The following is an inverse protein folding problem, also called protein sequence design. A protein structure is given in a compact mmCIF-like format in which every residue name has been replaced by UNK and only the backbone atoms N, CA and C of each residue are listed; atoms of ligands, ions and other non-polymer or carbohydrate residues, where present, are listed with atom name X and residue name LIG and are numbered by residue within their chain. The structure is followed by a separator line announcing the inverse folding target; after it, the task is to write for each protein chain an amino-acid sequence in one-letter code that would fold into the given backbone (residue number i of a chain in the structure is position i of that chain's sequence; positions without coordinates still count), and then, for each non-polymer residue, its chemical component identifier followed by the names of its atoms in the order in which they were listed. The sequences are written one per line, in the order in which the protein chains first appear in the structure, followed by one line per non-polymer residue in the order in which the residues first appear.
data_IF_628044496007
#
_entry.id   IF_628044496007
#
_cell.length_a   1.000
_cell.length_b   1.000
_cell.length_c   1.000
_cell.angle_alpha   90.00
_cell.angle_beta   90.00
_cell.angle_gamma   90.00
#
_symmetry.space_group_name_H-M   'P 1'
#
loop_
_entity.id
_entity.type
_entity.pdbx_description
1 polymer ?
#
# COMPACT_ATOMS: atom_id res chain seq x y z
N UNK A 1 -34.45 49.20 -23.97
CA UNK A 1 -33.21 48.55 -24.44
C UNK A 1 -32.72 47.95 -22.95
N UNK A 2 -32.33 47.08 -22.91
CA UNK A 2 -31.00 46.30 -22.47
C UNK A 2 -31.65 44.96 -21.96
N UNK A 3 -31.45 44.18 -22.94
CA UNK A 3 -30.93 42.27 -22.79
C UNK A 3 -30.07 41.91 -21.53
N UNK A 4 -30.92 41.44 -20.31
CA UNK A 4 -29.99 40.65 -19.70
C UNK A 4 -29.67 39.48 -20.41
N UNK A 5 -28.50 39.65 -20.77
CA UNK A 5 -28.08 37.99 -20.86
C UNK A 5 -27.76 36.99 -19.16
N UNK A 6 -28.29 36.33 -19.35
CA UNK A 6 -28.15 35.36 -18.44
C UNK A 6 -26.95 34.52 -18.74
N UNK A 7 -25.47 35.21 -18.00
CA UNK A 7 -24.44 34.26 -18.61
C UNK A 7 -24.35 33.10 -17.53
N UNK A 8 -25.20 32.28 -18.11
CA UNK A 8 -24.78 30.37 -17.79
C UNK A 8 -23.10 30.07 -17.72
N UNK A 9 -22.29 30.85 -16.58
CA UNK A 9 -21.31 29.84 -16.48
C UNK A 9 -21.57 28.42 -15.56
N UNK A 10 -21.15 27.35 -17.10
CA UNK A 10 -20.84 26.16 -16.95
C UNK A 10 -19.77 26.38 -16.22
N UNK A 11 -19.78 25.72 -14.95
CA UNK A 11 -18.89 25.13 -14.25
C UNK A 11 -18.36 23.87 -14.54
N UNK A 12 -17.53 23.89 -15.70
CA UNK A 12 -17.01 22.65 -15.54
C UNK A 12 -15.83 22.12 -14.78
N UNK A 13 -16.40 21.48 -13.68
CA UNK A 13 -15.43 21.66 -12.55
C UNK A 13 -14.49 20.33 -13.23
N UNK A 14 -13.36 20.28 -13.61
CA UNK A 14 -12.05 20.14 -14.06
C UNK A 14 -11.85 19.48 -12.59
N UNK A 15 -12.33 18.04 -12.43
CA UNK A 15 -12.02 17.29 -11.56
C UNK A 15 -10.60 16.92 -11.43
N UNK A 16 -9.68 17.56 -11.01
CA UNK A 16 -7.98 17.33 -10.81
C UNK A 16 -8.07 16.38 -10.13
N UNK A 17 -8.10 15.36 -11.33
CA UNK A 17 -7.23 13.90 -10.78
C UNK A 17 -5.94 14.51 -10.09
N UNK A 18 -5.53 14.16 -9.23
CA UNK A 18 -4.55 14.47 -8.44
C UNK A 18 -4.38 12.43 -8.09
N UNK A 19 -3.11 12.26 -8.92
CA UNK A 19 -2.31 10.89 -8.99
C UNK A 19 -1.33 10.48 -7.56
N UNK A 20 -1.67 9.93 -6.70
CA UNK A 20 -0.49 9.14 -5.61
C UNK A 20 0.30 8.57 -6.08
N UNK A 21 1.40 8.60 -5.75
CA UNK A 21 2.71 7.58 -6.51
C UNK A 21 3.44 7.23 -4.86
N UNK A 22 3.58 5.87 -4.57
CA UNK A 22 4.23 5.29 -3.20
C UNK A 22 5.40 4.34 -4.04
N UNK A 23 6.50 4.43 -3.30
CA UNK A 23 7.96 3.98 -3.95
C UNK A 23 8.56 3.60 -2.91
N UNK A 24 8.94 2.33 -2.88
CA UNK A 24 9.74 1.78 -1.83
C UNK A 24 11.48 1.27 -2.45
N UNK A 25 12.15 1.63 -2.14
CA UNK A 25 13.78 1.53 -2.15
C UNK A 25 14.35 -0.05 -0.96
N UNK A 26 15.02 0.31 -0.36
CA UNK A 26 15.63 -0.51 0.74
C UNK A 26 14.81 -0.96 1.81
N UNK A 27 13.34 -0.67 1.78
CA UNK A 27 12.30 -0.28 2.64
C UNK A 27 11.37 -1.37 2.81
N UNK A 28 10.15 -1.19 3.51
CA UNK A 28 8.30 -1.47 3.40
C UNK A 28 7.64 -0.24 3.67
N UNK A 29 6.62 -0.69 3.37
CA UNK A 29 5.73 0.85 3.08
C UNK A 29 4.19 0.10 3.38
N UNK A 30 3.31 0.81 3.88
CA UNK A 30 1.91 -0.06 3.95
C UNK A 30 0.68 1.09 3.39
N UNK A 31 0.15 1.59 2.95
CA UNK A 31 -0.39 2.48 2.20
C UNK A 31 -1.86 1.92 2.03
N UNK A 32 -3.01 2.68 3.01
CA UNK A 32 -4.67 2.53 2.64
C UNK A 32 -4.86 3.34 2.13
N UNK A 33 -5.78 2.74 0.61
CA UNK A 33 -6.37 3.31 -0.44
C UNK A 33 -7.29 4.06 0.10
N UNK A 34 -8.05 4.64 -0.59
CA UNK A 34 -9.54 5.68 -0.23
C UNK A 34 -10.64 4.71 0.03
N UNK A 35 -10.69 3.38 -0.93
CA UNK A 35 -11.82 2.56 -0.39
C UNK A 35 -11.56 1.46 0.76
N UNK A 36 -10.26 1.83 1.43
CA UNK A 36 -10.19 1.62 2.87
C UNK A 36 -8.98 0.03 2.69
N UNK A 37 -9.21 -0.13 1.80
CA UNK A 37 -8.25 -1.59 0.99
C UNK A 37 -6.45 -1.22 1.63
N UNK A 38 -6.02 -2.71 2.22
CA UNK A 38 -4.73 -1.83 2.41
C UNK A 38 -3.54 -2.78 1.51
N UNK A 39 -2.64 -1.52 1.06
CA UNK A 39 -1.34 -2.43 -0.11
C UNK A 39 -0.45 -2.12 0.59
N UNK A 40 0.29 -3.46 0.66
CA UNK A 40 1.47 -3.14 1.58
C UNK A 40 2.94 -3.55 0.27
N UNK A 41 3.73 -2.87 0.66
CA UNK A 41 4.62 -2.64 -0.38
C UNK A 41 5.70 -3.49 0.12
N UNK A 42 6.52 -4.56 -0.46
CA UNK A 42 8.17 -4.86 -0.73
C UNK A 42 8.97 -4.16 -0.87
N UNK A 43 10.31 -3.99 -0.92
CA UNK A 43 11.77 -3.15 -1.32
C UNK A 43 11.03 -3.37 -2.66
N UNK A 44 12.01 -2.40 -3.28
CA UNK A 44 12.20 -1.96 -4.82
C UNK A 44 10.71 -2.10 -5.47
N UNK A 45 9.51 -1.65 -5.20
CA UNK A 45 8.16 -1.66 -5.44
C UNK A 45 7.33 -0.26 -5.95
N UNK A 46 6.37 -0.07 -6.42
CA UNK A 46 5.89 1.14 -6.62
C UNK A 46 4.13 0.72 -7.12
N UNK A 47 3.62 1.58 -6.33
CA UNK A 47 2.29 1.65 -6.50
C UNK A 47 1.70 3.00 -6.82
N UNK A 48 1.00 3.40 -7.69
CA UNK A 48 0.20 4.73 -8.44
C UNK A 48 -1.45 4.45 -8.34
N UNK A 49 -1.99 5.47 -7.81
CA UNK A 49 -3.42 5.23 -8.36
C UNK A 49 -4.00 6.96 -8.05
N UNK A 50 -5.46 7.31 -8.52
CA UNK A 50 -6.10 8.42 -8.77
C UNK A 50 -6.57 8.05 -7.17
N UNK A 51 -6.22 9.69 -6.95
CA UNK A 51 -6.47 10.07 -5.15
C UNK A 51 -8.38 10.47 -4.79
N UNK A 52 -9.14 10.41 -6.40
CA UNK A 52 -10.42 10.38 -5.99
C UNK A 52 -11.03 8.72 -5.91
N UNK A 53 -10.34 7.91 -6.50
CA UNK A 53 -10.55 6.53 -6.33
C UNK A 53 -11.91 5.97 -6.84
N UNK A 54 -12.51 7.03 -7.61
CA UNK A 54 -14.01 6.84 -8.68
C UNK A 54 -13.69 4.85 -9.51
N UNK A 55 -12.63 4.88 -9.72
CA UNK A 55 -12.50 3.72 -10.32
C UNK A 55 -11.40 2.97 -9.39
N UNK A 56 -11.49 1.60 -8.34
CA UNK A 56 -10.91 1.34 -7.91
C UNK A 56 -9.72 0.23 -8.97
N UNK A 57 -9.31 1.29 -9.04
CA UNK A 57 -7.74 0.79 -10.37
C UNK A 57 -6.35 1.30 -9.69
N UNK A 58 -5.13 0.05 -9.04
CA UNK A 58 -3.87 0.67 -9.16
C UNK A 58 -3.13 0.31 -10.19
N UNK A 59 -1.79 0.92 -10.39
CA UNK A 59 -0.89 0.42 -11.50
C UNK A 59 0.46 0.29 -10.23
N UNK A 60 1.13 -1.04 -10.82
CA UNK A 60 2.21 -1.80 -9.51
C UNK A 60 3.87 -1.93 -10.25
N UNK A 61 4.48 -1.84 -9.70
CA UNK A 61 5.80 -2.69 -10.01
C UNK A 61 6.13 -3.28 -8.73
N UNK A 62 6.87 -4.10 -9.19
CA UNK A 62 7.74 -5.32 -7.88
C UNK A 62 6.64 -6.08 -7.29
N UNK A 63 6.80 -6.47 -5.60
CA UNK A 63 5.59 -7.31 -5.10
C UNK A 63 5.44 -6.55 -3.74
N UNK A 64 4.26 -6.57 -3.94
CA UNK A 64 2.56 -5.87 -3.22
C UNK A 64 1.80 -6.93 -2.73
N UNK A 65 1.54 -6.52 -1.84
CA UNK A 65 0.27 -8.10 -0.74
C UNK A 65 -1.18 -6.49 -0.77
N UNK A 66 -2.10 -7.43 -1.46
CA UNK A 66 -3.26 -6.41 -1.10
C UNK A 66 -4.41 -7.19 -0.11
N UNK A 67 -4.78 -6.57 0.42
CA UNK A 67 -6.18 -6.99 1.48
C UNK A 67 -7.08 -6.09 1.03
N UNK A 68 -7.65 -6.37 0.20
CA UNK A 68 -9.09 -5.55 -0.83
C UNK A 68 -10.07 -5.78 0.14
N UNK A 69 -10.34 -4.43 0.70
CA UNK A 69 -12.17 -4.25 1.14
C UNK A 69 -13.56 -4.96 -0.03
N UNK A 70 -14.05 -6.08 0.48
CA UNK A 70 -15.29 -6.21 -0.08
C UNK A 70 -16.58 -5.06 -0.71
N UNK A 71 -16.35 -5.07 -2.07
CA UNK A 71 -17.42 -4.12 -2.97
C UNK A 71 -18.32 -4.63 -3.99
N UNK A 72 -18.92 -3.65 -4.54
CA UNK A 72 -19.67 -4.23 -5.57
C UNK A 72 -19.16 -4.15 -6.99
N UNK A 73 -18.55 -2.44 -7.20
CA UNK A 73 -17.48 -2.41 -7.93
C UNK A 73 -16.07 -3.45 -8.17
N UNK A 74 -15.45 -3.67 -9.31
CA UNK A 74 -14.23 -4.33 -9.09
C UNK A 74 -13.01 -3.18 -9.07
N UNK A 75 -12.13 -4.13 -8.01
CA UNK A 75 -10.81 -3.68 -7.72
C UNK A 75 -9.70 -4.49 -8.87
N UNK A 76 -9.13 -3.49 -9.31
CA UNK A 76 -8.07 -3.89 -10.43
C UNK A 76 -6.61 -3.37 -10.18
N UNK A 77 -5.67 -4.38 -10.20
CA UNK A 77 -4.46 -4.00 -10.31
C UNK A 77 -3.95 -4.02 -11.58
N UNK A 78 -3.19 -3.58 -12.49
CA UNK A 78 -2.42 -3.33 -13.71
C UNK A 78 -0.77 -3.27 -13.73
N UNK A 79 -0.53 -3.74 -14.37
CA UNK A 79 0.35 -4.54 -14.66
C UNK A 79 1.17 -4.03 -15.83
N UNK A 80 2.72 -4.24 -16.67
CA UNK A 80 2.94 -4.29 -17.68
C UNK A 80 2.55 -5.50 -18.10
N UNK A 81 2.06 -6.50 -17.85
CA UNK A 81 2.03 -7.78 -18.68
C UNK A 81 0.56 -8.05 -18.13
N UNK A 82 -0.13 -7.40 -17.71
CA UNK A 82 -2.20 -7.83 -17.45
C UNK A 82 -2.67 -6.98 -16.08
N UNK A 83 -3.95 -7.98 -16.16
CA UNK A 83 -4.67 -7.35 -14.83
C UNK A 83 -5.00 -8.23 -14.11
N UNK A 84 -5.31 -8.04 -12.60
CA UNK A 84 -5.20 -8.69 -11.95
C UNK A 84 -7.06 -8.10 -11.32
N UNK A 85 -7.87 -8.73 -10.72
CA UNK A 85 -9.46 -8.24 -10.83
C UNK A 85 -10.04 -8.80 -9.88
N UNK A 86 -10.49 -8.38 -8.81
CA UNK A 86 -11.08 -8.74 -7.66
C UNK A 86 -12.38 -8.16 -7.33
N UNK A 87 -12.68 -8.69 -6.38
CA UNK A 87 -14.32 -7.81 -5.49
C UNK A 87 -14.05 -7.55 -3.92
N UNK A 88 -13.18 -8.66 -3.81
CA UNK A 88 -12.87 -8.59 -2.21
C UNK A 88 -12.12 -9.73 -1.78
N UNK A 89 -10.64 -9.52 -1.43
CA UNK A 89 -9.69 -10.82 -1.92
C UNK A 89 -8.24 -10.54 -1.01
N UNK A 90 -7.72 -11.25 -0.57
CA UNK A 90 -6.10 -11.40 0.02
C UNK A 90 -5.60 -12.15 -1.03
N UNK A 91 -4.57 -11.04 -1.44
CA UNK A 91 -3.33 -11.60 -2.35
C UNK A 91 -2.38 -11.49 -2.66
N UNK A 92 -1.04 -12.02 -3.43
CA UNK A 92 -0.14 -11.29 -3.64
C UNK A 92 0.04 -10.80 -4.98
N UNK A 93 0.79 -10.04 -5.80
CA UNK A 93 0.98 -9.94 -6.72
C UNK A 93 2.29 -9.63 -6.81
N UNK A 94 2.91 -10.44 -7.21
CA UNK A 94 4.83 -10.10 -7.64
C UNK A 94 4.87 -9.93 -9.65
N UNK A 95 5.64 -8.64 -10.16
CA UNK A 95 5.70 -8.35 -11.37
C UNK A 95 6.94 -8.06 -11.58
N UNK A 96 7.34 -8.29 -12.52
CA UNK A 96 9.10 -7.93 -13.18
C UNK A 96 8.59 -7.37 -14.75
N UNK A 97 8.86 -7.19 -15.82
CA UNK A 97 9.34 -7.22 -17.31
C UNK A 97 8.98 -8.10 -17.91
N UNK A 98 9.28 -9.51 -17.49
CA UNK A 98 9.24 -10.85 -18.08
C UNK A 98 8.09 -11.94 -17.20
N UNK A 99 7.99 -11.66 -16.22
CA UNK A 99 7.19 -12.08 -15.28
C UNK A 99 6.10 -11.09 -14.27
N UNK A 100 4.79 -12.19 -14.07
CA UNK A 100 3.75 -11.69 -13.61
C UNK A 100 3.19 -13.17 -12.62
N UNK A 101 3.40 -13.15 -11.14
CA UNK A 101 2.77 -13.98 -10.26
C UNK A 101 1.32 -13.29 -9.34
N UNK A 102 0.83 -14.34 -9.40
CA UNK A 102 -0.14 -13.63 -8.34
C UNK A 102 -0.97 -14.99 -7.42
N UNK A 103 -0.44 -14.65 -5.87
CA UNK A 103 -0.97 -15.91 -5.27
C UNK A 103 -2.10 -15.58 -3.98
N UNK A 104 -3.49 -16.32 -3.61
CA UNK A 104 -4.55 -16.09 -3.60
C UNK A 104 -4.58 -16.83 -2.29
N UNK A 105 -5.03 -16.35 -1.16
CA UNK A 105 -4.91 -16.53 0.09
C UNK A 105 -6.27 -16.58 0.71
N UNK A 106 -7.26 -15.43 0.26
CA UNK A 106 -8.82 -15.26 0.70
C UNK A 106 -9.31 -14.77 -0.35
N UNK A 107 -10.76 -15.84 -0.95
CA UNK A 107 -11.28 -14.61 -2.49
C UNK A 107 -10.84 -15.80 -3.44
N UNK A 108 -11.26 -14.49 -4.32
CA UNK A 108 -11.35 -15.15 -5.88
C UNK A 108 -10.41 -14.28 -6.87
N UNK A 109 -9.83 -13.98 -7.60
CA UNK A 109 -8.92 -13.38 -8.54
C UNK A 109 -9.50 -14.10 -9.86
N UNK A 110 -9.38 -12.79 -10.73
CA UNK A 110 -9.27 -12.86 -12.36
C UNK A 110 -8.22 -12.64 -12.66
N UNK A 111 -7.20 -13.03 -13.01
CA UNK A 111 -5.83 -13.18 -13.85
C UNK A 111 -6.20 -12.82 -15.44
N UNK A 112 -6.01 -11.03 -16.15
CA UNK A 112 -6.39 -11.59 -17.45
C UNK A 112 -4.70 -10.64 -18.03
N UNK A 113 -4.29 -11.39 -19.20
CA UNK A 113 -2.91 -11.32 -20.03
C UNK A 113 -3.47 -11.08 -21.52
N UNK A 114 -3.31 -10.18 -22.07
CA UNK A 114 -3.36 -9.84 -23.97
C UNK A 114 -3.91 -11.11 -24.09
N UNK A 115 -3.27 -12.55 -23.96
CA UNK A 115 -4.18 -13.44 -24.46
C UNK A 115 -4.09 -14.69 -23.89
N UNK A 116 -4.80 -14.39 -22.37
CA UNK A 116 -5.04 -15.23 -21.48
C UNK A 116 -6.04 -14.87 -20.41
N UNK A 117 -7.13 -15.37 -19.88
CA UNK A 117 -7.68 -14.99 -18.96
C UNK A 117 -7.95 -16.07 -17.90
N UNK A 118 -7.70 -16.32 -17.01
CA UNK A 118 -7.86 -17.55 -15.54
C UNK A 118 -8.35 -17.08 -14.33
N UNK A 119 -9.47 -17.80 -13.37
CA UNK A 119 -9.63 -17.57 -12.10
C UNK A 119 -9.12 -18.43 -11.54
N UNK A 120 -8.52 -17.72 -10.20
CA UNK A 120 -7.35 -17.90 -9.30
C UNK A 120 -8.62 -18.27 -7.95
N UNK A 121 -8.41 -18.94 -7.81
CA UNK A 121 -8.92 -19.54 -6.07
C UNK A 121 -7.91 -19.37 -4.94
N UNK A 122 -8.57 -19.50 -4.17
CA UNK A 122 -8.06 -19.53 -2.49
C UNK A 122 -7.14 -20.70 -2.90
N UNK A 123 -5.98 -20.17 -2.38
CA UNK A 123 -4.98 -21.73 -2.02
C UNK A 123 -4.32 -22.19 -3.64
N UNK A 124 -4.03 -20.79 -4.21
CA UNK A 124 -3.82 -21.49 -5.81
C UNK A 124 -2.86 -20.09 -6.29
N UNK A 125 -1.98 -20.54 -7.17
CA UNK A 125 -1.31 -19.55 -7.62
C UNK A 125 -1.62 -19.67 -9.16
N UNK A 126 -1.49 -18.36 -9.62
CA UNK A 126 -1.15 -18.00 -11.26
C UNK A 126 0.26 -17.74 -11.88
N UNK A 127 0.37 -18.07 -12.98
CA UNK A 127 2.50 -17.49 -13.07
C UNK A 127 2.02 -17.15 -14.53
N UNK A 128 2.21 -16.31 -15.38
CA UNK A 128 2.39 -15.55 -16.81
C UNK A 128 3.97 -15.48 -16.94
N UNK A 129 4.82 -15.98 -18.00
CA UNK A 129 5.85 -15.34 -18.40
C UNK A 129 5.62 -14.59 -20.02
N UNK A 130 6.15 -13.63 -20.19
CA UNK A 130 5.88 -13.28 -21.26
C UNK A 130 6.56 -13.80 -22.36
N UNK A 131 6.05 -14.43 -23.24
CA UNK A 131 6.37 -15.51 -24.82
C UNK A 131 5.76 -16.59 -24.23
N UNK A 132 5.31 -16.94 -23.36
CA UNK A 132 4.65 -18.05 -22.65
C UNK A 132 2.95 -17.81 -23.56
N UNK A 133 2.40 -19.66 -24.00
CA UNK A 133 1.39 -19.45 -24.52
C UNK A 133 0.05 -19.49 -23.42
N UNK A 134 0.08 -18.79 -22.20
CA UNK A 134 -0.69 -18.58 -21.68
C UNK A 134 -0.39 -18.53 -20.10
N UNK A 135 -1.38 -18.16 -19.28
CA UNK A 135 -1.47 -18.48 -17.75
C UNK A 135 -1.19 -19.68 -16.90
N UNK A 136 -0.29 -20.18 -16.00
CA UNK A 136 0.18 -21.58 -15.45
C UNK A 136 -0.49 -21.25 -13.96
N UNK A 137 -1.36 -22.44 -13.90
CA UNK A 137 -2.05 -22.32 -12.38
C UNK A 137 -1.17 -24.00 -11.47
N UNK A 138 -1.06 -22.99 -10.33
CA UNK A 138 -0.15 -24.04 -9.42
C UNK A 138 -0.87 -23.98 -7.95
N UNK A 139 -0.51 -24.41 -7.12
CA UNK A 139 -0.62 -24.42 -5.64
C UNK A 139 0.34 -23.29 -5.07
N UNK A 140 -0.93 -22.12 -4.03
CA UNK A 140 0.04 -21.21 -3.74
C UNK A 140 1.14 -20.95 -2.59
N UNK A 141 2.11 -21.00 -2.06
CA UNK A 141 3.16 -21.53 -1.83
C UNK A 141 3.11 -20.98 0.00
N UNK A 142 1.47 -20.10 0.29
CA UNK A 142 1.44 -19.65 1.24
C UNK A 142 2.70 -18.83 2.13
N UNK A 143 3.38 -18.42 1.15
CA UNK A 143 4.57 -17.40 1.94
C UNK A 143 4.26 -16.39 2.46
N UNK A 144 2.94 -15.49 2.50
CA UNK A 144 2.32 -14.24 3.53
C UNK A 144 3.20 -14.46 5.02
N UNK A 145 2.95 -15.66 5.53
CA UNK A 145 3.71 -15.77 7.05
C UNK A 145 5.10 -15.24 7.03
N UNK A 146 5.89 -15.26 6.16
CA UNK A 146 6.98 -14.68 6.53
C UNK A 146 6.98 -13.29 6.26
N UNK A 147 6.08 -12.86 5.33
CA UNK A 147 6.22 -11.19 5.41
C UNK A 147 5.76 -10.25 6.39
N UNK A 148 4.53 -11.30 7.02
CA UNK A 148 3.89 -10.69 8.37
C UNK A 148 4.66 -11.04 9.37
N UNK A 149 5.78 -11.88 9.57
CA UNK A 149 7.27 -11.97 10.91
C UNK A 149 7.99 -11.49 10.92
N UNK A 150 8.09 -10.78 9.56
CA UNK A 150 9.33 -9.96 8.91
C UNK A 150 8.59 -8.61 9.38
N UNK A 151 7.77 -8.08 8.93
CA UNK A 151 6.82 -6.73 9.66
C UNK A 151 6.71 -6.78 11.11
N UNK A 152 6.47 -8.06 11.54
CA UNK A 152 6.00 -8.01 13.13
C UNK A 152 7.40 -8.03 13.80
N UNK A 153 8.36 -8.45 13.58
CA UNK A 153 9.58 -8.33 13.90
C UNK A 153 10.32 -6.89 13.52
N UNK A 154 9.93 -6.27 12.92
CA UNK A 154 9.97 -4.39 12.34
C UNK A 154 9.46 -3.90 13.57
N UNK A 155 8.31 -4.09 13.33
CA UNK A 155 7.25 -3.22 14.43
C UNK A 155 7.50 -3.31 16.16
N UNK A 156 7.75 -5.27 16.28
CA UNK A 156 8.94 -5.21 17.57
C UNK A 156 10.38 -4.42 18.19
N UNK A 157 10.84 -4.20 16.80
CA UNK A 157 12.21 -3.47 17.00
C UNK A 157 11.68 -1.77 17.13
N UNK A 158 10.95 -1.17 16.39
CA UNK A 158 10.29 -0.11 16.28
C UNK A 158 10.41 0.32 17.82
N UNK A 159 9.30 -0.91 18.40
CA UNK A 159 8.66 -0.27 19.48
C UNK A 159 9.97 -0.33 20.70
N UNK A 160 10.90 -1.60 20.58
CA UNK A 160 12.30 -1.39 21.53
C UNK A 160 12.71 0.20 21.92
N UNK A 161 13.06 0.83 20.26
CA UNK A 161 13.91 1.99 19.93
C UNK A 161 12.92 3.20 20.57
N UNK A 162 11.89 3.24 20.31
CA UNK A 162 10.49 4.21 20.83
C UNK A 162 10.79 3.96 22.42
N UNK A 163 10.56 2.89 23.29
CA UNK A 163 10.41 2.60 24.76
C UNK A 163 12.17 3.08 25.35
N UNK A 164 12.86 2.97 24.42
CA UNK A 164 14.58 3.26 24.47
C UNK A 164 14.33 4.80 24.75
N UNK A 165 14.10 5.81 23.81
CA UNK A 165 14.47 7.03 23.62
C UNK A 165 13.51 7.67 24.49
N UNK A 166 11.91 7.33 24.63
CA UNK A 166 11.44 7.81 25.90
C UNK A 166 12.16 7.65 26.97
N UNK A 167 12.53 6.48 27.57
CA UNK A 167 13.32 6.39 28.51
C UNK A 167 14.60 7.45 28.89
N UNK A 168 15.01 7.64 27.68
CA UNK A 168 16.52 8.52 27.65
C UNK A 168 16.03 10.24 27.75
N UNK A 169 14.83 10.53 27.33
CA UNK A 169 13.80 11.71 27.16
C UNK A 169 13.91 12.06 28.71
N UNK A 170 12.78 11.16 29.41
CA UNK A 170 12.99 10.57 30.77
C UNK A 170 13.71 11.30 31.74
N UNK A 171 15.12 10.46 31.42
CA UNK A 171 16.25 10.53 32.30
C UNK A 171 16.97 12.28 31.88
N UNK A 172 16.93 12.50 31.21
CA UNK A 172 17.83 14.05 30.56
C UNK A 172 16.98 14.93 31.51
N UNK A 173 15.53 14.98 31.14
CA UNK A 173 14.43 15.86 31.84
C UNK A 173 14.42 15.89 33.01
N UNK A 174 14.75 14.69 33.96
CA UNK A 174 15.11 15.16 35.33
C UNK A 174 16.20 15.30 35.70
N UNK A 175 16.88 15.04 35.00
CA UNK A 175 18.62 15.83 34.89
C UNK A 175 18.65 17.24 35.32
N UNK A 176 17.57 17.77 34.28
CA UNK A 176 17.95 18.99 33.91
C UNK A 176 16.99 19.79 35.19
N UNK A 177 15.67 19.48 35.51
CA UNK A 177 14.68 19.76 36.46
C UNK A 177 15.62 19.77 37.72
N UNK A 178 16.10 19.13 38.47
CA UNK A 178 17.59 18.92 38.92
C UNK A 178 18.49 20.36 39.16
N UNK A 179 19.07 20.18 37.77
CA UNK A 179 20.02 21.17 37.49
C UNK A 179 19.25 22.72 37.87
N UNK A 180 18.62 23.15 37.28
CA UNK A 180 17.71 23.88 37.39
C UNK A 180 17.12 24.49 39.29
N UNK A 181 17.01 23.40 39.87
CA UNK A 181 16.49 23.60 41.25
C UNK A 181 18.14 23.54 42.31
N UNK A 182 18.91 22.91 42.16
CA UNK A 182 20.10 23.58 42.43
C UNK A 182 20.53 25.12 42.00
N UNK A 183 20.42 25.53 41.07
CA UNK A 183 20.36 26.91 40.54
C UNK A 183 19.57 28.08 41.21
N UNK A 184 18.40 27.51 41.05
CA UNK A 184 17.80 28.64 41.79
C UNK A 184 18.01 28.56 43.54
N UNK A 185 18.37 27.74 44.24
CA UNK A 185 18.34 27.91 45.31
C UNK A 185 19.90 28.31 45.75
N UNK A 186 20.69 28.60 45.01
CA UNK A 186 22.45 29.77 45.07
C UNK A 186 21.70 30.53 45.00
N UNK A 187 20.89 31.38 44.16
CA UNK A 187 19.98 32.44 43.61
C UNK A 187 19.38 32.72 44.79
N UNK A 188 18.76 32.11 46.05
CA UNK A 188 18.05 32.46 46.98
C UNK A 188 19.02 32.93 47.99
N UNK A 189 20.32 32.39 48.16
CA UNK A 189 21.24 32.58 48.89
C UNK A 189 22.26 33.43 49.50
N UNK A 190 21.86 34.46 48.13
CA UNK A 190 22.38 35.72 47.73
C UNK A 190 21.47 36.72 48.06
#
# INVERSE_FOLDING_TARGET
MKLLTRLFVLLITISSCSNVTVETKDNYEVEELPDGSLVYLNHNSSLEYDQSFDKREVNIKGELYFSVVKGASPFVVKTELGEVKVLGTEFNVNTNEDELDVEVEEGTVELSTNNSKKKVKRGQSAKYKKGNNGIQLGKAKRDFNNWLNDLEIEFKKLGKEIKKGSKEIEKESKKAGKAIDKELKKLKLN
#
